data_IF_048760076199
#
_entry.id   IF_048760076199
#
_cell.length_a   1.000
_cell.length_b   1.000
_cell.length_c   1.000
_cell.angle_alpha   90.00
_cell.angle_beta   90.00
_cell.angle_gamma   90.00
#
_symmetry.space_group_name_H-M   'P 1'
#
loop_
_entity.id
_entity.type
_entity.pdbx_description
1 polymer ?
#
# COMPACT_ATOMS: atom_id res chain seq x y z
N UNK A 1 1.39 44.16 -12.44
CA UNK A 1 2.47 42.89 -13.07
C UNK A 1 3.63 42.78 -12.73
N UNK A 2 3.61 41.69 -12.06
CA UNK A 2 5.18 41.65 -11.65
C UNK A 2 4.99 39.93 -11.62
N UNK A 3 5.20 39.13 -12.31
CA UNK A 3 5.65 37.37 -12.63
C UNK A 3 6.23 37.86 -10.97
N UNK A 4 5.46 36.58 -10.48
CA UNK A 4 6.86 35.91 -9.13
C UNK A 4 6.00 34.00 -9.76
N UNK A 5 6.37 33.86 -10.77
CA UNK A 5 5.51 32.05 -11.35
C UNK A 5 6.96 31.82 -11.09
N UNK A 6 7.44 31.18 -9.98
CA UNK A 6 8.39 30.06 -9.53
C UNK A 6 7.51 29.19 -9.65
N UNK A 7 6.44 27.75 -10.98
CA UNK A 7 6.18 26.94 -10.66
C UNK A 7 5.68 25.73 -9.65
N UNK A 8 5.73 26.46 -8.13
CA UNK A 8 5.78 25.34 -7.62
C UNK A 8 4.46 24.97 -7.05
N UNK A 9 3.59 24.35 -8.05
CA UNK A 9 2.81 23.82 -8.19
C UNK A 9 2.11 22.70 -6.76
N UNK A 10 0.81 22.89 -6.57
CA UNK A 10 -0.15 21.54 -5.65
C UNK A 10 0.53 20.24 -6.34
N UNK A 11 0.71 19.83 -7.44
CA UNK A 11 0.78 18.38 -7.96
C UNK A 11 2.29 18.06 -7.48
N UNK A 12 3.61 19.19 -7.09
CA UNK A 12 4.57 18.82 -6.96
C UNK A 12 4.36 18.54 -5.43
N UNK A 13 3.88 19.29 -4.92
CA UNK A 13 3.21 19.02 -3.27
C UNK A 13 3.19 17.88 -3.22
N UNK A 14 2.28 17.66 -3.64
CA UNK A 14 1.03 16.08 -3.83
C UNK A 14 2.09 14.92 -4.13
N UNK A 15 3.21 15.15 -4.67
CA UNK A 15 3.96 14.08 -4.97
C UNK A 15 5.18 14.14 -3.93
N UNK A 16 5.63 15.24 -3.60
CA UNK A 16 6.50 15.24 -2.33
C UNK A 16 6.19 14.17 -1.07
N UNK A 17 4.86 15.20 -0.49
CA UNK A 17 3.91 14.76 0.30
C UNK A 17 3.49 12.81 0.51
N UNK A 18 3.69 12.15 -0.52
CA UNK A 18 3.21 11.47 -1.11
C UNK A 18 4.57 10.62 -0.47
N UNK A 19 5.51 10.62 -1.74
CA UNK A 19 6.79 10.09 -1.64
C UNK A 19 7.41 10.15 0.06
N UNK A 20 6.98 11.34 0.91
CA UNK A 20 7.61 11.08 1.99
C UNK A 20 6.81 9.93 2.57
N UNK A 21 5.18 10.00 2.88
CA UNK A 21 5.00 8.87 3.60
C UNK A 21 5.17 7.99 3.29
N UNK A 22 4.82 7.39 1.96
CA UNK A 22 6.19 6.26 1.74
C UNK A 22 7.12 5.85 1.91
N UNK A 23 8.20 6.62 1.86
CA UNK A 23 9.34 6.88 2.60
C UNK A 23 9.13 6.69 3.84
N UNK A 24 8.47 6.66 4.85
CA UNK A 24 8.15 6.87 6.60
C UNK A 24 7.33 5.58 6.50
N UNK A 25 7.16 4.81 5.27
CA UNK A 25 6.52 3.50 5.78
C UNK A 25 7.64 2.37 5.59
N UNK A 26 7.95 2.22 4.66
CA UNK A 26 8.40 0.74 4.06
C UNK A 26 10.11 0.54 4.60
N UNK A 27 10.77 1.31 5.42
CA UNK A 27 11.91 1.06 5.50
C UNK A 27 12.71 -0.10 6.73
N UNK A 28 11.39 -0.63 7.34
CA UNK A 28 11.43 -1.58 8.38
C UNK A 28 12.32 -2.69 7.95
N UNK A 29 13.12 -3.05 8.71
CA UNK A 29 14.16 -4.41 8.23
C UNK A 29 14.51 -4.21 7.31
N UNK A 30 15.02 -2.81 6.31
CA UNK A 30 16.12 -3.03 5.56
C UNK A 30 17.36 -1.98 6.22
N UNK A 31 18.47 -2.69 5.92
CA UNK A 31 20.07 -1.92 6.43
C UNK A 31 19.83 -0.66 4.92
N UNK A 32 19.74 0.79 5.23
CA UNK A 32 19.94 1.57 3.76
C UNK A 32 18.81 2.24 3.26
N UNK A 33 17.69 1.45 4.03
CA UNK A 33 16.39 1.92 3.36
C UNK A 33 16.04 3.55 4.09
N UNK A 34 16.64 4.56 3.28
CA UNK A 34 16.76 6.21 3.58
C UNK A 34 15.87 6.98 2.68
N UNK A 35 15.31 7.79 3.05
CA UNK A 35 14.13 8.64 2.10
C UNK A 35 14.89 8.86 0.17
N UNK A 36 16.57 8.89 0.68
CA UNK A 36 16.46 8.97 -0.78
C UNK A 36 16.65 7.69 -1.50
N UNK A 37 16.54 6.69 -1.08
CA UNK A 37 16.74 5.29 -1.50
C UNK A 37 14.93 4.72 -2.34
N UNK A 38 14.01 5.39 -1.48
CA UNK A 38 12.64 5.93 -1.77
C UNK A 38 11.98 6.23 -2.54
N UNK A 39 12.47 7.51 -2.85
CA UNK A 39 12.71 8.36 -3.77
C UNK A 39 12.76 8.09 -4.96
N UNK A 40 14.17 7.52 -5.08
CA UNK A 40 14.73 7.13 -6.16
C UNK A 40 14.22 6.01 -6.92
N UNK A 41 13.50 5.24 -5.91
CA UNK A 41 12.43 3.70 -6.60
C UNK A 41 10.93 4.79 -6.88
N UNK A 42 10.41 5.32 -6.54
CA UNK A 42 9.51 6.10 -6.95
C UNK A 42 9.03 6.42 -8.22
N UNK A 43 10.60 7.44 -8.25
CA UNK A 43 10.22 8.00 -9.64
C UNK A 43 10.99 7.05 -10.67
N UNK A 44 11.66 6.08 -10.22
CA UNK A 44 12.23 5.14 -11.19
C UNK A 44 10.77 4.15 -11.72
N UNK A 45 9.73 3.89 -10.99
CA UNK A 45 8.56 2.90 -11.57
C UNK A 45 7.58 3.83 -11.93
N UNK A 46 7.59 5.35 -12.21
CA UNK A 46 6.86 6.21 -12.66
C UNK A 46 5.37 6.27 -11.51
N UNK A 47 5.67 6.39 -10.17
CA UNK A 47 4.57 6.52 -9.57
C UNK A 47 4.38 8.47 -10.08
N UNK A 48 5.42 9.23 -9.92
CA UNK A 48 5.03 10.21 -10.27
C UNK A 48 4.15 10.86 -11.26
N UNK A 49 3.54 9.92 -12.47
CA UNK A 49 2.72 10.67 -13.25
C UNK A 49 1.50 10.04 -12.82
N UNK A 50 1.03 9.21 -11.71
CA UNK A 50 -0.72 8.87 -11.47
C UNK A 50 -0.72 10.29 -10.52
N UNK A 51 -1.64 11.13 -10.81
CA UNK A 51 -1.97 12.05 -10.23
C UNK A 51 -3.56 12.32 -10.12
N UNK A 52 -3.95 11.52 -10.71
CA UNK A 52 -6.03 11.21 -11.26
C UNK A 52 -6.43 10.20 -11.21
N UNK A 53 -7.62 9.75 -10.88
CA UNK A 53 -8.08 8.34 -10.97
C UNK A 53 -8.12 7.81 -12.61
N UNK A 54 -8.20 8.54 -13.63
CA UNK A 54 -7.54 8.36 -15.03
C UNK A 54 -6.63 7.85 -15.43
N UNK A 55 -5.60 7.89 -14.67
CA UNK A 55 -3.91 7.19 -14.39
C UNK A 55 -4.44 5.81 -14.23
N UNK A 56 -5.41 5.43 -13.63
CA UNK A 56 -5.35 3.76 -12.89
C UNK A 56 -6.14 3.09 -14.65
N UNK A 57 -5.45 2.36 -14.56
CA UNK A 57 -5.68 1.29 -15.85
C UNK A 57 -6.80 0.40 -15.07
N UNK A 58 -7.26 -0.13 -16.12
CA UNK A 58 -8.57 -0.77 -16.24
C UNK A 58 -8.60 -2.27 -15.52
N UNK A 59 -7.68 -3.01 -15.22
CA UNK A 59 -7.61 -4.08 -14.45
C UNK A 59 -6.38 -3.57 -13.14
N UNK A 60 -7.09 -2.93 -11.87
CA UNK A 60 -6.35 -2.20 -11.62
C UNK A 60 -5.51 -3.13 -10.46
N UNK A 61 -5.73 -4.52 -10.34
CA UNK A 61 -4.89 -5.45 -9.86
C UNK A 61 -3.81 -5.48 -10.31
N UNK A 62 -3.37 -5.55 -11.56
CA UNK A 62 -2.32 -5.66 -12.98
C UNK A 62 -1.41 -4.34 -12.57
N UNK A 63 -2.11 -3.54 -13.18
CA UNK A 63 -1.61 -1.93 -13.02
C UNK A 63 -1.10 -1.64 -11.96
N UNK A 64 -1.46 -2.12 -10.49
CA UNK A 64 -0.95 -1.71 -9.04
C UNK A 64 0.38 -2.70 -8.85
N UNK A 65 -0.08 -3.71 -9.47
CA UNK A 65 1.54 -4.64 -9.28
C UNK A 65 2.54 -4.51 -10.14
N UNK A 66 2.52 -3.93 -11.71
CA UNK A 66 3.37 -3.20 -12.25
C UNK A 66 4.13 -2.44 -11.92
N UNK A 67 3.53 -1.40 -10.73
CA UNK A 67 4.39 -0.44 -10.33
C UNK A 67 5.34 -1.39 -9.17
N UNK A 68 4.72 -2.23 -8.51
CA UNK A 68 5.60 -2.94 -7.53
C UNK A 68 6.81 -3.63 -7.99
N UNK A 69 6.65 -4.64 -9.14
CA UNK A 69 7.72 -5.30 -10.03
C UNK A 69 8.83 -4.86 -10.85
N UNK A 70 8.19 -3.09 -11.03
CA UNK A 70 9.69 -2.37 -11.70
C UNK A 70 9.97 -1.77 -10.39
N UNK A 71 9.40 -1.30 -9.15
CA UNK A 71 10.13 -1.26 -7.89
C UNK A 71 11.27 -2.52 -7.45
N UNK A 72 11.15 -3.34 -7.69
CA UNK A 72 11.51 -4.43 -6.89
C UNK A 72 12.89 -5.02 -8.12
N UNK A 73 12.45 -4.88 -9.68
CA UNK A 73 13.84 -4.63 -10.55
C UNK A 73 14.61 -3.61 -10.47
N UNK A 74 14.23 -2.55 -10.48
CA UNK A 74 15.10 -1.44 -9.38
C UNK A 74 15.70 -1.40 -8.44
N UNK A 75 15.50 -2.03 -7.48
CA UNK A 75 16.06 -2.48 -6.36
C UNK A 75 17.06 -3.16 -6.07
N UNK A 76 16.67 -4.40 -6.81
CA UNK A 76 17.59 -5.51 -7.84
C UNK A 76 18.70 -4.99 -8.64
N UNK A 77 18.39 -3.93 -9.37
CA UNK A 77 19.44 -2.90 -10.12
C UNK A 77 20.55 -2.38 -9.63
N UNK A 78 19.74 -1.89 -8.48
CA UNK A 78 20.90 -1.06 -6.97
C UNK A 78 21.32 -1.85 -6.40
N UNK A 79 21.30 -2.97 -6.52
CA UNK A 79 21.76 -4.25 -5.56
C UNK A 79 21.37 -3.99 -4.12
N UNK A 80 19.96 -2.84 -3.67
CA UNK A 80 19.65 -3.22 -2.17
C UNK A 80 19.51 -4.33 -1.63
N UNK A 81 19.98 -4.64 -0.56
CA UNK A 81 20.14 -5.55 0.21
C UNK A 81 18.77 -5.92 1.00
N UNK A 82 18.25 -7.32 0.92
CA UNK A 82 17.17 -7.50 2.11
C UNK A 82 15.86 -7.18 1.26
N UNK A 83 15.99 -6.68 0.46
CA UNK A 83 14.42 -5.54 -0.34
C UNK A 83 13.32 -6.83 -0.92
N UNK A 84 12.79 -7.11 0.04
CA UNK A 84 11.40 -7.55 -0.21
C UNK A 84 10.20 -7.08 -1.13
N UNK A 85 9.69 -8.44 -1.67
CA UNK A 85 8.09 -7.85 -2.12
C UNK A 85 7.36 -6.31 -1.22
N UNK A 86 7.13 -6.71 0.11
CA UNK A 86 6.92 -5.89 1.10
C UNK A 86 6.85 -4.49 0.78
N UNK A 87 8.30 -4.34 0.85
CA UNK A 87 8.74 -3.15 1.06
C UNK A 87 8.12 -2.34 -0.16
N UNK A 88 8.53 -3.14 -1.69
CA UNK A 88 7.32 -2.36 -2.96
C UNK A 88 6.02 -2.11 -2.74
N UNK A 89 5.42 -2.98 -2.27
CA UNK A 89 4.05 -2.66 -1.65
C UNK A 89 3.60 -1.62 -1.28
N UNK A 90 4.86 -1.28 0.51
CA UNK A 90 4.52 -0.39 0.80
C UNK A 90 4.99 1.16 0.34
N UNK A 91 5.54 1.11 -0.55
CA UNK A 91 5.94 2.13 -1.27
C UNK A 91 5.23 2.74 -2.32
N UNK A 92 4.73 1.51 -3.01
CA UNK A 92 3.09 1.98 -4.16
C UNK A 92 2.03 2.41 -3.23
N UNK A 93 1.38 1.67 -2.31
CA UNK A 93 0.29 1.25 -1.77
C UNK A 93 0.00 2.93 -0.59
N UNK A 94 1.02 3.47 -0.13
CA UNK A 94 1.17 4.64 0.62
C UNK A 94 1.28 5.32 0.06
N UNK A 95 1.86 5.22 -1.51
CA UNK A 95 2.07 6.49 -2.11
C UNK A 95 0.87 6.47 -2.93
N UNK A 96 0.08 5.43 -3.61
CA UNK A 96 -1.14 6.11 -3.63
C UNK A 96 -2.41 6.27 -3.18
N UNK A 97 -2.48 5.49 -1.90
CA UNK A 97 -3.01 6.49 -1.06
C UNK A 97 -3.65 7.49 -0.79
N UNK A 98 -2.37 7.75 -0.16
CA UNK A 98 -2.05 9.23 -0.09
C UNK A 98 -2.26 10.48 -1.68
N UNK A 99 -1.94 10.26 -2.32
CA UNK A 99 -2.32 10.53 -3.43
C UNK A 99 -3.86 10.66 -3.98
N UNK A 100 -4.28 9.52 -3.75
CA UNK A 100 -5.92 9.50 -4.52
C UNK A 100 -7.06 8.85 -3.71
N UNK A 101 -6.43 8.42 -2.59
CA UNK A 101 -7.42 8.21 -1.23
C UNK A 101 -7.72 9.49 -0.21
N UNK A 102 -6.84 9.60 0.20
CA UNK A 102 -6.57 11.25 0.96
C UNK A 102 -6.61 12.20 0.24
N UNK A 103 -6.07 12.47 -1.36
CA UNK A 103 -6.40 13.51 -2.21
C UNK A 103 -7.85 13.63 -2.81
N UNK A 104 -9.05 12.83 -2.01
CA UNK A 104 -10.07 13.45 -2.39
C UNK A 104 -10.89 12.75 -3.32
N UNK A 105 -10.04 11.74 -4.07
CA UNK A 105 -10.81 10.81 -4.95
C UNK A 105 -11.37 9.03 -4.57
N UNK A 106 -11.58 9.18 -3.01
CA UNK A 106 -11.84 8.17 -2.37
C UNK A 106 -12.88 7.30 -2.75
N UNK A 107 -14.44 7.88 -3.71
CA UNK A 107 -15.08 7.62 -4.03
C UNK A 107 -15.40 7.03 -5.33
N UNK A 108 -14.06 7.02 -6.20
CA UNK A 108 -13.89 6.86 -7.36
C UNK A 108 -13.81 5.21 -7.24
N UNK A 109 -14.64 4.71 -8.70
CA UNK A 109 -14.71 3.14 -8.23
C UNK A 109 -13.18 2.48 -9.03
N UNK A 110 -12.23 2.68 -9.18
CA UNK A 110 -11.12 2.00 -9.56
C UNK A 110 -9.94 2.89 -8.48
N UNK A 111 -10.17 3.93 -7.44
CA UNK A 111 -9.55 4.11 -6.17
C UNK A 111 -9.58 2.80 -5.04
N UNK A 112 -11.25 2.52 -5.37
CA UNK A 112 -12.25 1.56 -4.15
C UNK A 112 -11.42 0.28 -4.49
N UNK A 113 -10.88 -0.15 -5.16
CA UNK A 113 -10.02 -1.35 -5.60
C UNK A 113 -8.70 -1.55 -5.81
N UNK A 114 -8.15 0.01 -4.92
CA UNK A 114 -6.63 0.17 -4.81
C UNK A 114 -6.37 -0.81 -3.68
N UNK A 115 -5.12 -1.60 -4.16
CA UNK A 115 -4.37 -2.51 -2.52
C UNK A 115 -4.05 -1.28 -1.24
N UNK A 116 -4.20 -1.64 -0.32
CA UNK A 116 -4.13 -1.46 1.41
C UNK A 116 -3.02 -1.62 1.26
N UNK A 117 -1.94 -0.71 2.09
CA UNK A 117 -1.04 -0.76 2.66
C UNK A 117 -0.81 -1.80 4.15
N UNK A 118 0.17 -3.06 3.54
CA UNK A 118 0.06 -4.19 4.09
C UNK A 118 1.14 -4.21 5.33
N UNK A 119 0.99 -4.42 6.45
CA UNK A 119 1.76 -4.10 7.93
C UNK A 119 1.36 -4.90 8.65
N UNK A 120 2.24 -4.96 9.61
CA UNK A 120 2.30 -5.72 11.08
C UNK A 120 0.84 -5.48 11.59
N UNK A 121 0.65 -3.97 11.70
CA UNK A 121 -0.23 -3.59 12.76
C UNK A 121 -1.76 -3.81 12.10
N UNK A 122 -1.59 -3.96 11.12
CA UNK A 122 -3.15 -4.11 10.12
C UNK A 122 -2.98 -5.75 10.33
N UNK A 123 -2.07 -6.39 9.88
CA UNK A 123 -2.35 -7.68 10.17
C UNK A 123 -2.48 -8.07 12.13
N UNK A 124 -2.19 -7.73 13.12
CA UNK A 124 -2.64 -7.76 14.08
C UNK A 124 -4.23 -7.77 14.76
N UNK A 125 -4.47 -6.38 13.80
CA UNK A 125 -6.14 -6.18 14.29
C UNK A 125 -6.98 -6.51 13.18
N UNK A 126 -6.79 -7.66 12.22
CA UNK A 126 -7.44 -8.26 11.31
C UNK A 126 -7.26 -9.77 12.15
N UNK A 127 -6.01 -10.16 12.69
CA UNK A 127 -6.70 -11.41 13.36
C UNK A 127 -7.63 -11.66 14.45
N UNK A 128 -7.74 -10.20 15.41
CA UNK A 128 -8.08 -9.68 16.65
C UNK A 128 -10.08 -9.95 15.86
N UNK A 129 -9.87 -8.99 15.05
CA UNK A 129 -11.45 -9.05 14.28
C UNK A 129 -11.82 -10.31 13.86
N UNK A 130 -11.24 -11.14 13.55
CA UNK A 130 -11.48 -12.65 11.86
C UNK A 130 -11.62 -13.63 13.78
N UNK A 131 -11.37 -13.05 14.76
CA UNK A 131 -10.99 -14.23 15.90
C UNK A 131 -12.59 -13.70 16.55
N UNK A 132 -12.95 -12.77 16.40
CA UNK A 132 -14.04 -12.09 17.19
C UNK A 132 -15.66 -12.48 16.29
N UNK A 133 -15.32 -12.53 15.12
CA UNK A 133 -16.19 -12.59 13.53
C UNK A 133 -16.43 -14.02 13.25
N UNK A 134 -15.48 -15.19 13.75
CA UNK A 134 -15.67 -16.41 13.04
C UNK A 134 -16.94 -17.13 12.77
N UNK A 135 -17.77 -17.11 13.54
CA UNK A 135 -19.08 -17.44 13.03
C UNK A 135 -19.47 -16.87 12.04
N UNK A 136 -19.41 -15.68 11.22
CA UNK A 136 -19.79 -14.88 10.03
C UNK A 136 -19.36 -15.13 9.18
N UNK A 137 -17.64 -14.95 9.50
CA UNK A 137 -16.66 -14.40 8.23
C UNK A 137 -15.87 -16.07 8.17
N UNK A 138 -16.41 -17.22 8.25
CA UNK A 138 -15.31 -18.63 8.10
C UNK A 138 -14.83 -18.36 6.82
N UNK A 139 -14.79 -18.26 5.90
CA UNK A 139 -13.77 -18.53 4.43
C UNK A 139 -13.04 -17.46 4.43
N UNK A 140 -13.13 -16.37 4.72
CA UNK A 140 -12.22 -14.80 4.97
C UNK A 140 -11.35 -15.23 6.10
N UNK A 141 -11.78 -15.70 7.07
CA UNK A 141 -10.97 -15.92 8.16
C UNK A 141 -9.94 -17.55 7.68
N UNK A 142 -10.63 -18.52 6.80
CA UNK A 142 -9.38 -19.27 6.70
C UNK A 142 -8.39 -18.47 5.82
N UNK A 143 -8.95 -18.12 4.37
CA UNK A 143 -8.25 -17.25 3.58
C UNK A 143 -6.80 -16.73 4.55
N UNK A 144 -7.18 -15.64 5.43
CA UNK A 144 -6.38 -14.78 5.97
C UNK A 144 -5.49 -15.90 7.19
N UNK A 145 -5.56 -16.60 7.78
CA UNK A 145 -5.13 -17.51 8.48
C UNK A 145 -4.16 -18.42 7.57
N UNK A 146 -4.57 -18.67 6.50
CA UNK A 146 -3.65 -19.49 5.26
C UNK A 146 -2.97 -18.61 4.96
N UNK A 147 -2.95 -17.65 4.26
CA UNK A 147 -2.20 -16.63 3.95
C UNK A 147 -0.62 -16.28 5.52
N UNK A 148 -1.46 -15.99 6.19
CA UNK A 148 -0.57 -15.57 7.55
C UNK A 148 0.17 -17.06 7.82
N UNK A 149 0.05 -17.91 7.81
CA UNK A 149 0.83 -19.41 8.08
C UNK A 149 1.81 -19.19 7.31
N UNK A 150 1.40 -19.12 6.13
CA UNK A 150 2.70 -19.41 4.75
C UNK A 150 3.54 -18.35 5.22
N UNK A 151 3.55 -16.82 5.76
CA UNK A 151 4.45 -15.81 5.51
C UNK A 151 4.10 -14.99 6.51
N UNK A 152 4.05 -15.09 7.82
CA UNK A 152 3.08 -13.30 8.24
C UNK A 152 3.41 -12.31 8.56
N UNK A 153 4.79 -12.15 7.91
CA UNK A 153 6.23 -11.23 8.22
C UNK A 153 6.25 -10.46 6.96
N UNK A 154 5.56 -9.23 5.85
CA UNK A 154 5.68 -8.42 5.21
C UNK A 154 6.62 -8.04 4.43
N UNK A 155 7.77 -7.87 5.39
CA UNK A 155 8.80 -7.58 5.42
C UNK A 155 9.82 -8.74 4.57
N UNK A 156 9.15 -10.01 4.62
CA UNK A 156 10.02 -11.22 3.55
C UNK A 156 8.93 -11.44 2.60
N UNK A 157 8.00 -10.78 2.44
CA UNK A 157 6.75 -11.13 1.64
C UNK A 157 7.74 -11.43 -0.10
N UNK A 158 7.27 -12.35 -0.90
CA UNK A 158 7.22 -12.29 -2.11
C UNK A 158 6.01 -12.34 -2.76
N UNK A 159 5.77 -12.30 -4.14
CA UNK A 159 5.12 -11.67 -4.92
C UNK A 159 3.35 -12.29 -4.71
N UNK A 160 4.04 -13.77 -4.26
CA UNK A 160 2.58 -14.72 -4.23
C UNK A 160 2.36 -14.44 -2.49
N UNK A 161 3.20 -14.04 -1.96
CA UNK A 161 2.67 -14.12 -0.47
C UNK A 161 2.06 -12.67 -0.41
N UNK A 162 2.28 -11.85 -1.22
CA UNK A 162 1.46 -10.81 -1.34
C UNK A 162 0.02 -10.57 -1.61
N UNK A 163 -0.03 -11.46 -2.67
CA UNK A 163 -0.80 -11.70 -3.70
C UNK A 163 -2.09 -12.37 -2.42
N UNK A 164 -1.32 -13.86 -2.00
CA UNK A 164 -2.42 -14.57 -0.80
C UNK A 164 -3.15 -13.67 0.09
N UNK A 165 -2.56 -12.53 1.02
CA UNK A 165 -2.67 -11.36 1.48
C UNK A 165 -4.01 -10.82 1.10
N UNK A 166 -3.70 -9.98 -0.15
CA UNK A 166 -4.67 -9.17 -0.87
C UNK A 166 -6.19 -10.13 -0.91
N UNK A 167 -5.75 -11.54 -1.34
CA UNK A 167 -7.16 -12.05 -2.06
C UNK A 167 -7.66 -12.19 -0.81
N UNK A 168 -7.17 -12.49 0.49
CA UNK A 168 -7.94 -12.81 1.93
C UNK A 168 -8.30 -11.43 2.31
N UNK A 169 -8.40 -9.87 1.79
CA UNK A 169 -8.86 -8.73 1.72
C UNK A 169 -9.95 -8.67 1.57
N UNK A 170 -9.46 -8.88 -0.14
CA UNK A 170 -10.99 -8.82 -1.18
C UNK A 170 -12.38 -9.81 -0.58
N UNK A 171 -12.04 -10.92 0.16
CA UNK A 171 -12.80 -11.81 0.36
C UNK A 171 -13.48 -11.21 1.83
N UNK A 172 -12.88 -10.90 2.61
CA UNK A 172 -12.76 -10.07 4.00
C UNK A 172 -13.80 -8.48 3.57
N UNK A 173 -13.76 -7.73 2.52
CA UNK A 173 -14.20 -6.48 2.08
C UNK A 173 -15.46 -6.96 1.22
N UNK A 174 -15.56 -7.97 0.56
CA UNK A 174 -16.79 -8.31 0.12
C UNK A 174 -17.23 -7.29 -0.90
N UNK A 175 -16.30 -6.00 -1.91
CA UNK A 175 -17.03 -5.24 -2.73
C UNK A 175 -17.07 -3.97 -1.64
N UNK A 176 -16.74 -3.86 -0.31
CA UNK A 176 -16.60 -2.75 -0.05
C UNK A 176 -14.93 -2.06 -0.74
N UNK A 177 -14.53 -0.90 -0.47
CA UNK A 177 -13.45 -0.19 -0.81
C UNK A 177 -12.68 -0.99 0.22
N UNK A 178 -11.34 -1.38 -0.50
CA UNK A 178 -10.11 -2.04 0.13
C UNK A 178 -9.66 -1.47 1.26
N UNK A 179 -9.64 0.25 1.02
CA UNK A 179 -8.64 0.59 1.87
C UNK A 179 -9.32 0.85 2.93
N UNK A 180 -10.10 0.62 3.02
CA UNK A 180 -11.49 0.23 4.67
C UNK A 180 -10.71 -0.86 5.28
N UNK A 181 -9.96 -1.74 4.82
CA UNK A 181 -9.99 -2.61 5.79
C UNK A 181 -8.64 -2.17 7.06
N UNK A 182 -8.03 -1.08 6.98
CA UNK A 182 -7.25 -0.32 7.83
C UNK A 182 -8.17 0.17 8.91
N UNK A 183 -9.84 -0.13 8.54
CA UNK A 183 -10.46 0.06 10.49
C UNK A 183 -10.11 -0.85 11.23
N UNK A 184 -9.37 -1.50 10.95
CA UNK A 184 -8.86 -2.61 11.93
C UNK A 184 -7.06 -1.93 12.13
N UNK A 185 -6.83 -0.92 12.01
CA UNK A 185 -5.27 -0.95 12.58
C UNK A 185 -5.41 -0.55 13.86
N UNK A 186 -4.29 -1.25 14.69
CA UNK A 186 -4.46 -1.44 16.13
C UNK A 186 -3.12 0.12 16.49
N UNK A 187 -3.34 0.93 16.07
CA UNK A 187 -2.51 1.89 16.19
C UNK A 187 -2.23 1.89 18.00
N UNK A 188 -2.90 1.18 18.93
CA UNK A 188 -2.85 1.02 20.50
C UNK A 188 -3.58 2.71 20.77
N UNK A 189 -4.82 2.98 20.18
CA UNK A 189 -5.96 3.94 20.68
C UNK A 189 -6.62 3.23 21.32
N UNK A 190 -7.27 4.12 22.46
CA UNK A 190 -8.11 2.94 22.66
C UNK A 190 -9.67 3.34 22.47
N UNK A 191 -10.32 2.76 21.42
CA UNK A 191 -11.92 3.02 21.20
C UNK A 191 -11.99 3.76 20.10
N UNK A 192 -12.08 3.27 18.78
CA UNK A 192 -12.34 4.12 17.72
C UNK A 192 -12.98 2.85 16.57
N UNK A 193 -14.20 2.46 17.34
CA UNK A 193 -15.47 1.75 16.85
C UNK A 193 -16.40 3.15 16.53
N UNK A 194 -16.71 3.71 15.35
CA UNK A 194 -17.78 4.94 15.02
C UNK A 194 -18.84 3.71 14.98
#
# INVERSE_FOLDING_TARGET
MTECEGAFGVVTLKHQYASWCAASAYGRGLGGGGNELAFALIEAAGLVDVTNPDDIGEDVDLWQLGFMRKIMAEAERRRVPNFAFGHAQKLVNIYLKTTLVCGGHHAHHKVQKLHPPLDYELFKGLRSYLWRQRKVLGSAREAFRAAQAKNPSWTTFTEADYLAHIAAIKQLMAGRPLYLVEEHWSLGVPGGSA
#
